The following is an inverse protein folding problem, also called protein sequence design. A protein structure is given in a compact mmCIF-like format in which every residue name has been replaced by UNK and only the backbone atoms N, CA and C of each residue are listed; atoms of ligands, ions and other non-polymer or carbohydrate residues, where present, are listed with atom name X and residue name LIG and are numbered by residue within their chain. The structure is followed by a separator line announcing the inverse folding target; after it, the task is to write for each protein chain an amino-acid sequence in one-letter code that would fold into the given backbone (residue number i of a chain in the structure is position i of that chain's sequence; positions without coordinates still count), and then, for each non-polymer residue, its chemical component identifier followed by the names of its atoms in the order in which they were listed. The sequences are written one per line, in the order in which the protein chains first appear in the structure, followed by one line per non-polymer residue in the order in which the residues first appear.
data_IF_053569003742
#
_entry.id   IF_053569003742
#
_cell.length_a   1.000
_cell.length_b   1.000
_cell.length_c   1.000
_cell.angle_alpha   90.00
_cell.angle_beta   90.00
_cell.angle_gamma   90.00
#
_symmetry.space_group_name_H-M   'P 1'
#
loop_
_entity.id
_entity.type
_entity.pdbx_description
1 polymer ?
#
# COMPACT_ATOMS: atom_id res chain seq x y z
N UNK A 1 -23.59 32.41 46.05
CA UNK A 1 -23.69 31.84 47.62
C UNK A 1 -21.63 31.96 47.02
N UNK A 2 -20.46 33.16 47.62
CA UNK A 2 -19.56 32.56 49.02
C UNK A 2 -18.83 32.11 48.96
N UNK A 3 -17.67 32.31 48.26
CA UNK A 3 -16.46 32.00 49.34
C UNK A 3 -15.73 30.88 49.81
N UNK A 4 -14.49 31.05 49.77
CA UNK A 4 -12.93 31.49 49.91
C UNK A 4 -12.19 31.11 50.05
N UNK A 5 -10.84 31.49 49.90
CA UNK A 5 -9.72 30.84 50.13
C UNK A 5 -9.02 29.79 50.38
N UNK A 6 -8.08 29.79 50.89
CA UNK A 6 -6.34 30.17 50.72
C UNK A 6 -5.24 29.46 50.80
N UNK A 7 -4.20 29.54 49.73
CA UNK A 7 -2.73 29.75 50.56
C UNK A 7 -2.07 29.32 51.39
N UNK A 8 -1.37 28.85 51.46
CA UNK A 8 0.35 28.50 52.31
C UNK A 8 1.27 28.04 50.96
N UNK A 9 2.65 28.30 50.10
CA UNK A 9 3.74 29.49 51.41
C UNK A 9 4.79 28.12 51.72
N UNK A 10 5.68 28.28 51.16
CA UNK A 10 6.92 27.97 51.85
C UNK A 10 7.49 26.59 52.20
N UNK A 11 9.22 26.03 51.93
CA UNK A 11 10.30 26.51 51.86
C UNK A 11 11.14 25.48 51.60
N UNK A 12 12.09 25.27 50.79
CA UNK A 12 14.11 25.10 51.30
C UNK A 12 13.92 23.52 51.80
N UNK A 13 15.43 23.09 51.01
CA UNK A 13 16.48 21.89 51.29
C UNK A 13 16.41 20.92 51.58
N UNK A 14 17.21 19.75 51.21
CA UNK A 14 18.40 20.15 51.09
C UNK A 14 18.40 18.41 51.17
N UNK A 15 20.04 18.56 49.77
CA UNK A 15 20.69 17.09 50.53
C UNK A 15 20.36 15.32 49.90
N UNK A 16 21.58 15.15 48.77
CA UNK A 16 21.37 13.68 48.41
C UNK A 16 21.68 12.85 49.13
N UNK A 17 21.46 11.64 48.78
CA UNK A 17 22.16 10.49 49.15
C UNK A 17 23.02 9.38 47.77
N UNK A 18 23.90 9.32 47.82
CA UNK A 18 24.77 8.62 46.88
C UNK A 18 25.03 6.93 47.62
N UNK A 19 24.43 6.40 46.74
CA UNK A 19 24.58 5.01 46.83
C UNK A 19 24.99 4.19 45.66
N UNK A 20 26.09 3.87 45.04
CA UNK A 20 27.10 2.91 44.78
C UNK A 20 26.48 1.84 44.34
N UNK A 21 26.75 1.72 42.70
CA UNK A 21 26.57 0.04 42.04
C UNK A 21 28.06 -0.22 41.21
N UNK A 22 29.08 -0.91 42.23
CA UNK A 22 29.78 -1.78 42.34
C UNK A 22 30.19 -1.73 40.39
N UNK A 23 31.65 -1.59 40.25
CA UNK A 23 32.17 -2.00 38.72
C UNK A 23 33.22 -3.13 39.41
N UNK A 24 33.07 -4.36 38.09
CA UNK A 24 34.39 -4.99 37.69
C UNK A 24 35.14 -4.86 37.23
N UNK A 25 36.27 -4.36 37.53
CA UNK A 25 38.19 -4.69 36.44
C UNK A 25 38.14 -5.23 35.82
N UNK A 26 38.45 -5.12 34.56
CA UNK A 26 39.57 -5.55 33.49
C UNK A 26 40.63 -4.70 33.48
N UNK A 27 41.78 -5.15 33.20
CA UNK A 27 43.34 -4.37 33.23
C UNK A 27 43.73 -4.38 32.01
N UNK A 28 44.64 -3.85 31.77
CA UNK A 28 45.28 -3.11 30.53
C UNK A 28 46.22 -4.27 29.77
N UNK A 29 45.89 -4.37 28.62
CA UNK A 29 47.38 -4.51 27.95
C UNK A 29 47.52 -5.07 26.31
N UNK A 30 47.18 -4.55 25.24
CA UNK A 30 48.41 -4.43 24.13
C UNK A 30 47.30 -3.41 23.08
N UNK A 31 48.31 -2.57 22.28
CA UNK A 31 48.23 -1.62 21.29
C UNK A 31 47.87 -2.75 19.82
N UNK A 32 46.82 -2.13 19.46
CA UNK A 32 46.96 -2.00 17.88
C UNK A 32 46.21 -0.94 17.18
N UNK A 33 47.16 -0.31 16.28
CA UNK A 33 46.86 0.50 15.63
C UNK A 33 45.82 1.52 15.44
N UNK A 34 45.64 2.79 15.42
CA UNK A 34 44.86 3.90 14.71
C UNK A 34 43.64 3.17 13.96
N UNK A 35 43.11 2.16 13.79
CA UNK A 35 41.78 2.43 12.52
C UNK A 35 41.36 4.16 12.31
N UNK A 36 41.64 4.46 11.97
CA UNK A 36 40.80 5.86 11.70
C UNK A 36 39.81 5.11 11.00
N UNK A 37 38.64 5.78 12.12
CA UNK A 37 37.28 5.58 11.47
C UNK A 37 36.93 6.25 10.61
N UNK A 38 36.90 5.27 9.63
CA UNK A 38 35.77 5.44 8.12
C UNK A 38 35.06 6.34 8.96
N UNK A 39 34.50 7.87 9.05
CA UNK A 39 33.47 8.49 8.87
C UNK A 39 32.73 7.78 7.57
N UNK A 40 31.89 7.11 7.27
CA UNK A 40 30.53 6.58 6.53
C UNK A 40 30.25 8.39 6.35
N UNK A 41 30.56 8.65 5.53
CA UNK A 41 30.11 10.02 4.73
C UNK A 41 28.56 9.26 4.55
N UNK A 42 27.59 9.77 5.42
CA UNK A 42 26.12 9.96 5.30
C UNK A 42 26.03 10.99 4.28
N UNK A 43 26.08 9.79 2.90
CA UNK A 43 25.58 10.14 1.56
C UNK A 43 23.97 9.82 2.13
N UNK A 44 23.93 11.20 2.24
CA UNK A 44 22.16 11.42 2.13
C UNK A 44 22.67 11.31 0.93
N UNK A 45 20.81 10.05 1.07
CA UNK A 45 20.64 9.97 -0.50
C UNK A 45 20.26 10.74 -1.13
N UNK A 46 20.78 11.46 -2.18
CA UNK A 46 19.59 12.71 -2.87
C UNK A 46 19.38 11.81 -3.80
N UNK A 47 18.43 12.28 -4.02
CA UNK A 47 17.45 12.04 -5.03
C UNK A 47 18.28 11.99 -6.29
N UNK A 48 17.78 11.46 -7.48
CA UNK A 48 18.13 11.71 -8.46
C UNK A 48 17.78 12.98 -9.51
N UNK A 49 16.65 13.56 -9.06
CA UNK A 49 15.62 14.71 -9.37
C UNK A 49 16.14 16.19 -8.77
N UNK A 50 17.00 16.05 -7.93
CA UNK A 50 17.63 16.98 -7.40
C UNK A 50 18.68 17.38 -8.34
N UNK A 51 19.64 16.83 -8.74
CA UNK A 51 20.54 16.88 -9.76
C UNK A 51 19.90 17.59 -11.03
N UNK A 52 18.81 16.73 -11.62
CA UNK A 52 18.04 17.18 -12.83
C UNK A 52 17.28 18.77 -13.04
N UNK A 53 18.23 18.58 -14.70
CA UNK A 53 17.71 19.88 -14.89
C UNK A 53 16.16 20.39 -15.01
N UNK A 54 15.62 21.57 -14.95
CA UNK A 54 14.42 21.52 -14.95
C UNK A 54 13.65 20.85 -16.03
N UNK A 55 14.23 21.19 -17.68
CA UNK A 55 14.02 20.43 -18.78
C UNK A 55 13.89 18.96 -18.82
N UNK A 56 14.90 18.24 -17.97
CA UNK A 56 14.79 17.24 -17.62
C UNK A 56 13.51 16.64 -17.13
N UNK A 57 13.36 17.12 -15.86
CA UNK A 57 12.55 17.15 -15.09
C UNK A 57 10.56 17.05 -15.45
N UNK A 58 10.60 18.27 -16.07
CA UNK A 58 9.70 18.27 -17.79
C UNK A 58 9.27 17.23 -18.00
N UNK A 59 10.12 16.87 -18.83
CA UNK A 59 10.27 15.27 -19.88
C UNK A 59 9.95 14.03 -18.94
N UNK A 60 10.67 14.34 -17.92
CA UNK A 60 9.88 13.33 -17.00
C UNK A 60 8.46 13.21 -17.13
N UNK A 61 8.40 14.38 -16.02
CA UNK A 61 6.65 14.05 -15.88
C UNK A 61 5.97 13.66 -17.28
N UNK A 62 5.63 14.56 -18.45
CA UNK A 62 5.80 14.44 -19.70
C UNK A 62 5.44 12.96 -20.41
N UNK A 63 6.19 12.36 -19.78
CA UNK A 63 6.27 10.79 -20.07
C UNK A 63 5.48 10.15 -19.08
N UNK A 64 5.28 10.48 -17.75
CA UNK A 64 4.21 10.27 -17.15
C UNK A 64 3.37 10.66 -17.66
N UNK A 65 2.93 11.66 -17.75
CA UNK A 65 0.91 12.01 -18.37
C UNK A 65 0.97 11.21 -20.38
N UNK A 66 2.04 10.63 -20.60
CA UNK A 66 1.78 9.86 -21.78
C UNK A 66 1.58 8.61 -21.61
N UNK A 67 1.90 8.16 -20.64
CA UNK A 67 1.03 6.35 -20.14
C UNK A 67 -0.21 6.51 -20.08
N UNK A 68 -1.12 6.00 -21.21
CA UNK A 68 -2.47 6.11 -20.81
C UNK A 68 -2.99 5.46 -19.55
N UNK A 69 -2.05 4.52 -18.55
CA UNK A 69 -2.51 3.63 -17.49
C UNK A 69 -2.40 5.10 -16.20
N UNK A 70 -1.93 5.76 -16.52
CA UNK A 70 -1.80 7.30 -15.35
C UNK A 70 -3.15 7.57 -14.76
N UNK A 71 -3.25 7.71 -13.17
CA UNK A 71 -4.64 7.90 -13.22
C UNK A 71 -4.88 9.46 -13.42
N UNK A 72 -6.04 9.76 -12.44
CA UNK A 72 -6.46 11.02 -12.97
C UNK A 72 -6.11 12.39 -11.50
N UNK A 73 -6.12 11.95 -10.94
CA UNK A 73 -5.20 12.56 -9.51
C UNK A 73 -3.83 12.59 -9.72
N UNK A 74 -3.12 11.67 -10.55
CA UNK A 74 -1.84 11.80 -10.58
C UNK A 74 -1.49 12.44 -12.31
N UNK A 75 -2.35 12.72 -12.75
CA UNK A 75 -2.62 13.64 -14.19
C UNK A 75 -2.99 14.97 -13.50
N UNK A 76 -3.49 15.45 -12.45
CA UNK A 76 -3.94 16.68 -12.34
C UNK A 76 -2.72 17.13 -11.33
N UNK A 77 -2.60 16.38 -10.71
CA UNK A 77 -0.62 16.90 -9.57
C UNK A 77 0.09 16.91 -10.81
N UNK A 78 0.46 16.24 -11.64
CA UNK A 78 1.74 16.25 -12.54
C UNK A 78 1.37 17.85 -13.66
N UNK A 79 0.25 17.97 -13.92
CA UNK A 79 -0.39 19.50 -14.54
C UNK A 79 0.25 20.85 -13.50
N UNK A 80 -0.58 20.35 -12.29
CA UNK A 80 -0.17 21.48 -11.00
C UNK A 80 1.75 21.99 -11.02
N UNK A 81 1.94 20.55 -11.19
CA UNK A 81 3.93 20.94 -11.41
C UNK A 81 4.54 21.32 -12.31
N UNK A 82 3.58 21.16 -13.14
CA UNK A 82 4.13 22.15 -14.80
C UNK A 82 3.99 23.08 -15.15
N UNK A 83 2.67 23.79 -14.46
CA UNK A 83 2.86 25.26 -14.17
C UNK A 83 3.30 25.83 -12.92
N UNK A 84 4.08 25.52 -12.02
CA UNK A 84 4.62 25.32 -11.24
C UNK A 84 6.39 25.75 -11.31
N UNK A 85 6.73 26.12 -10.07
CA UNK A 85 8.83 26.20 -9.99
C UNK A 85 9.12 24.85 -10.43
N UNK A 86 10.70 25.00 -10.40
CA UNK A 86 11.67 23.60 -10.42
C UNK A 86 11.45 22.97 -8.96
N UNK A 87 11.25 23.77 -7.81
CA UNK A 87 11.06 22.53 -6.45
C UNK A 87 9.65 21.93 -6.66
N UNK A 88 8.34 22.58 -7.57
CA UNK A 88 7.27 21.76 -7.38
C UNK A 88 7.38 20.52 -8.58
N UNK A 89 8.08 20.38 -9.88
CA UNK A 89 8.47 19.26 -10.75
C UNK A 89 9.39 18.43 -9.72
N UNK A 90 10.18 18.84 -8.94
CA UNK A 90 10.93 17.73 -8.40
C UNK A 90 9.99 17.20 -6.93
N UNK A 91 9.29 18.07 -6.31
CA UNK A 91 8.35 17.78 -5.59
C UNK A 91 7.18 16.21 -5.63
N UNK A 92 6.78 16.52 -6.64
CA UNK A 92 5.93 15.09 -7.54
C UNK A 92 6.78 14.38 -7.88
N UNK A 93 8.12 14.67 -8.59
CA UNK A 93 8.46 13.58 -8.94
C UNK A 93 9.03 12.95 -7.70
N UNK A 94 9.27 12.95 -6.63
CA UNK A 94 9.66 12.44 -5.16
C UNK A 94 9.02 12.09 -4.69
N UNK A 95 7.46 12.61 -4.14
CA UNK A 95 6.67 12.65 -3.28
C UNK A 95 5.03 12.51 -3.86
N UNK A 96 4.72 13.65 -4.87
CA UNK A 96 3.39 13.94 -5.17
C UNK A 96 3.21 13.26 -5.99
N UNK A 97 3.93 12.32 -6.81
CA UNK A 97 3.13 11.20 -7.38
C UNK A 97 2.53 9.78 -7.12
N UNK A 98 3.41 9.74 -5.83
CA UNK A 98 3.01 8.80 -4.83
C UNK A 98 2.08 9.00 -4.43
N UNK A 99 1.39 9.44 -3.43
CA UNK A 99 0.29 10.45 -2.88
C UNK A 99 -0.83 10.18 -3.66
N UNK A 100 -0.94 11.23 -5.33
CA UNK A 100 -1.86 10.75 -6.56
C UNK A 100 -1.98 9.77 -6.36
N UNK A 101 -1.37 8.81 -6.79
CA UNK A 101 -1.26 7.37 -7.18
C UNK A 101 -1.92 6.65 -6.45
N UNK A 102 -1.85 6.93 -5.00
CA UNK A 102 -3.08 6.31 -3.92
C UNK A 102 -4.53 6.54 -3.95
N UNK A 103 -4.16 8.11 -4.40
CA UNK A 103 -5.71 8.53 -3.56
C UNK A 103 -6.33 8.06 -5.26
N UNK A 104 -5.69 7.84 -6.50
CA UNK A 104 -6.60 7.16 -7.59
C UNK A 104 -6.60 5.16 -7.30
N UNK A 105 -5.58 4.92 -6.59
CA UNK A 105 -5.73 3.42 -6.27
C UNK A 105 -6.88 3.31 -5.22
N UNK A 106 -6.72 4.18 -4.20
CA UNK A 106 -8.09 4.27 -3.38
C UNK A 106 -9.73 4.09 -4.30
N UNK A 107 -9.40 5.34 -4.81
CA UNK A 107 -11.05 5.62 -5.59
C UNK A 107 -10.92 4.51 -6.61
N UNK A 108 -10.39 3.60 -7.34
CA UNK A 108 -10.43 2.95 -8.42
C UNK A 108 -11.26 1.19 -7.08
N UNK A 109 -10.68 1.03 -6.13
CA UNK A 109 -10.98 0.04 -5.20
C UNK A 109 -12.36 0.61 -4.65
N UNK A 110 -13.03 2.01 -4.03
CA UNK A 110 -14.33 2.27 -3.66
C UNK A 110 -15.19 2.16 -4.82
N UNK A 111 -14.73 2.24 -6.16
CA UNK A 111 -15.90 1.96 -7.78
C UNK A 111 -15.88 0.72 -7.60
N UNK A 112 -14.92 -0.40 -7.57
CA UNK A 112 -14.72 -2.01 -7.10
C UNK A 112 -16.70 -2.18 -6.11
N UNK A 113 -16.26 -1.85 -4.64
CA UNK A 113 -17.13 -1.70 -3.64
C UNK A 113 -18.53 -1.00 -4.19
N UNK A 114 -18.08 0.02 -4.85
CA UNK A 114 -19.92 0.35 -5.21
C UNK A 114 -20.56 -0.55 -5.94
N UNK A 115 -20.08 -1.57 -6.87
CA UNK A 115 -20.67 -2.24 -7.71
C UNK A 115 -21.44 -3.01 -6.84
N UNK A 116 -22.92 -3.37 -6.95
CA UNK A 116 -24.01 -4.10 -6.36
C UNK A 116 -23.68 -5.57 -6.84
N UNK A 117 -23.13 -6.14 -7.60
CA UNK A 117 -22.64 -7.39 -8.40
C UNK A 117 -21.79 -8.03 -7.60
N UNK A 118 -20.72 -7.60 -6.95
CA UNK A 118 -19.78 -7.68 -6.22
C UNK A 118 -19.95 -9.27 -5.62
N UNK A 119 -18.69 -10.19 -5.47
CA UNK A 119 -19.02 -10.86 -4.41
C UNK A 119 -18.01 -11.11 -2.90
N UNK A 120 -18.38 -11.92 -2.50
CA UNK A 120 -18.09 -11.97 -1.36
C UNK A 120 -16.63 -12.04 -0.51
N UNK A 121 -15.62 -12.38 -1.89
CA UNK A 121 -14.53 -12.66 -0.86
C UNK A 121 -13.80 -11.19 -1.36
N UNK A 122 -14.30 -10.62 -2.90
CA UNK A 122 -14.10 -9.64 -3.10
C UNK A 122 -14.03 -8.48 -2.63
N UNK A 123 -15.42 -8.19 -2.16
CA UNK A 123 -15.91 -7.14 -0.91
C UNK A 123 -14.61 -7.14 0.26
N UNK A 124 -14.67 -8.36 1.00
CA UNK A 124 -13.63 -8.44 1.94
C UNK A 124 -12.47 -7.88 1.53
N UNK A 125 -11.34 -8.50 0.58
CA UNK A 125 -10.53 -7.93 0.77
C UNK A 125 -10.35 -6.84 -0.45
N UNK A 126 -11.12 -6.11 -0.75
CA UNK A 126 -11.54 -4.98 -0.99
C UNK A 126 -11.32 -4.20 -0.09
N UNK A 127 -12.48 -4.34 1.45
CA UNK A 127 -12.35 -3.06 2.45
C UNK A 127 -10.97 -3.68 3.40
N UNK A 128 -9.64 -4.78 3.28
CA UNK A 128 -9.02 -4.81 3.70
C UNK A 128 -8.08 -4.08 3.21
N UNK A 129 -8.16 -4.34 2.24
CA UNK A 129 -7.12 -3.26 1.08
C UNK A 129 -6.90 -1.64 1.39
N UNK A 130 -8.57 -1.11 1.32
CA UNK A 130 -8.38 0.44 1.99
C UNK A 130 -8.18 0.66 3.54
N UNK A 131 -8.53 -0.25 4.33
CA UNK A 131 -8.33 -0.58 5.85
C UNK A 131 -7.01 -0.46 5.69
N UNK A 132 -5.41 -0.96 5.12
CA UNK A 132 -4.60 -0.99 5.13
C UNK A 132 -3.31 0.48 4.71
N UNK A 133 -2.61 0.16 4.11
CA UNK A 133 -1.56 1.22 3.82
C UNK A 133 -2.14 1.35 1.85
N UNK A 134 -0.79 2.08 1.18
CA UNK A 134 -0.93 2.53 -0.42
C UNK A 134 -0.43 0.82 -0.63
N UNK A 135 0.60 0.08 -0.25
CA UNK A 135 1.01 -0.70 -0.65
C UNK A 135 0.31 -2.20 -1.45
N UNK A 136 -0.95 -1.84 0.61
CA UNK A 136 -2.15 -2.88 0.13
C UNK A 136 -2.82 -2.67 -0.57
N UNK A 137 -3.80 -1.44 -0.83
CA UNK A 137 -4.71 -0.69 -2.12
C UNK A 137 -3.47 -1.27 -3.39
N UNK A 138 -2.72 -1.05 -4.19
CA UNK A 138 -1.48 -1.03 -5.41
C UNK A 138 -1.41 -2.90 -4.99
N UNK A 139 -1.32 -4.17 -4.02
CA UNK A 139 -1.42 -4.76 -4.37
C UNK A 139 -2.55 -5.84 -4.68
N UNK A 140 -3.60 -5.09 -3.98
CA UNK A 140 -4.80 -5.82 -4.38
C UNK A 140 -5.17 -5.08 -5.56
N UNK A 141 -5.25 -4.35 -6.34
CA UNK A 141 -5.43 -4.03 -7.92
C UNK A 141 -4.80 -5.02 -8.65
N UNK A 142 -3.24 -4.53 -8.49
CA UNK A 142 -1.77 -5.69 -9.44
C UNK A 142 -2.58 -7.57 -9.18
N UNK A 143 -3.03 -7.85 -8.10
CA UNK A 143 -3.15 -9.08 -7.50
C UNK A 143 -4.44 -10.02 -7.46
N UNK A 144 -4.35 -8.88 -5.95
CA UNK A 144 -5.59 -9.44 -5.08
C UNK A 144 -6.76 -9.66 -5.43
N UNK A 145 -7.16 -8.65 -6.40
CA UNK A 145 -8.94 -8.57 -7.37
C UNK A 145 -8.80 -9.64 -7.99
N UNK A 146 -7.96 -10.73 -8.79
CA UNK A 146 -7.94 -11.33 -9.19
C UNK A 146 -8.37 -12.79 -8.75
N UNK A 147 -7.50 -12.47 -7.33
CA UNK A 147 -7.55 -14.28 -6.75
C UNK A 147 -8.97 -13.68 -5.91
N UNK A 148 -9.71 -12.91 -5.19
CA UNK A 148 -10.33 -12.80 -4.79
C UNK A 148 -11.72 -13.35 -5.44
N UNK A 149 -11.89 -12.67 -6.69
CA UNK A 149 -12.85 -13.27 -7.69
C UNK A 149 -12.54 -14.64 -7.85
N UNK A 150 -11.27 -15.16 -8.41
CA UNK A 150 -11.20 -16.93 -8.50
C UNK A 150 -12.16 -17.55 -7.14
N UNK A 151 -11.76 -16.94 -5.59
CA UNK A 151 -12.79 -17.57 -4.69
C UNK A 151 -14.29 -17.57 -4.82
N UNK A 152 -14.64 -16.27 -5.05
CA UNK A 152 -16.47 -15.91 -5.72
C UNK A 152 -16.37 -17.13 -6.81
N UNK A 153 -15.59 -17.33 -7.58
CA UNK A 153 -16.22 -18.00 -9.22
C UNK A 153 -16.32 -19.74 -8.09
N UNK A 154 -15.18 -20.29 -7.53
CA UNK A 154 -15.21 -21.24 -7.30
C UNK A 154 -16.38 -21.67 -6.79
N UNK A 155 -16.64 -20.56 -5.47
CA UNK A 155 -18.12 -20.60 -4.62
C UNK A 155 -19.17 -20.81 -5.73
N UNK A 156 -19.46 -20.11 -6.42
CA UNK A 156 -20.65 -19.95 -7.66
C UNK A 156 -20.70 -21.58 -8.54
N UNK A 157 -19.63 -21.96 -8.85
CA UNK A 157 -19.55 -23.10 -9.16
C UNK A 157 -19.55 -24.70 -8.35
N UNK A 158 -19.68 -24.18 -7.43
CA UNK A 158 -19.88 -25.57 -5.93
C UNK A 158 -21.27 -25.62 -6.00
N UNK A 159 -21.94 -24.01 -5.96
CA UNK A 159 -23.14 -23.90 -5.68
C UNK A 159 -24.16 -24.62 -6.84
N UNK A 160 -23.54 -24.13 -8.54
CA UNK A 160 -24.11 -25.25 -9.36
C UNK A 160 -24.14 -26.77 -8.93
N UNK A 161 -22.53 -27.51 -8.99
CA UNK A 161 -23.02 -28.64 -8.19
C UNK A 161 -23.16 -29.19 -7.71
N UNK A 162 -24.44 -28.34 -6.49
CA UNK A 162 -25.22 -28.88 -5.73
C UNK A 162 -26.23 -28.60 -6.22
N UNK A 163 -26.41 -27.95 -7.70
CA UNK A 163 -27.79 -28.21 -7.43
C UNK A 163 -28.56 -29.51 -7.92
N UNK A 164 -29.59 -29.78 -7.71
CA UNK A 164 -30.80 -30.89 -7.69
C UNK A 164 -31.13 -31.00 -9.15
N UNK A 165 -30.99 -32.27 -10.11
CA UNK A 165 -30.87 -32.20 -11.43
C UNK A 165 -30.00 -31.93 -12.27
N UNK A 166 -28.94 -31.35 -11.86
CA UNK A 166 -28.24 -30.86 -12.78
C UNK A 166 -27.27 -32.24 -13.77
N UNK A 167 -27.55 -31.88 -15.05
CA UNK A 167 -27.01 -32.89 -15.96
C UNK A 167 -26.17 -33.23 -15.52
N UNK A 168 -25.36 -34.51 -16.15
CA UNK A 168 -23.96 -35.28 -16.04
C UNK A 168 -22.82 -34.43 -16.79
N UNK A 169 -23.08 -33.80 -17.87
CA UNK A 169 -22.60 -33.13 -18.92
C UNK A 169 -21.83 -31.73 -18.21
N UNK A 170 -23.16 -31.07 -17.32
CA UNK A 170 -22.62 -30.08 -16.48
C UNK A 170 -21.80 -30.13 -15.76
N UNK A 171 -22.14 -31.35 -14.75
CA UNK A 171 -21.22 -31.73 -13.74
C UNK A 171 -19.69 -31.86 -14.30
N UNK A 172 -19.91 -32.72 -15.52
CA UNK A 172 -18.68 -32.58 -16.01
C UNK A 172 -17.45 -31.54 -16.11
N UNK A 173 -18.41 -30.21 -16.82
CA UNK A 173 -17.96 -28.95 -17.36
C UNK A 173 -17.73 -28.34 -15.95
N UNK A 174 -18.73 -27.82 -15.00
CA UNK A 174 -18.57 -26.91 -13.68
C UNK A 174 -16.64 -28.05 -13.03
N UNK A 175 -16.82 -29.70 -13.00
CA UNK A 175 -15.48 -29.92 -12.37
C UNK A 175 -14.17 -29.67 -13.49
N UNK A 176 -14.38 -30.01 -14.66
CA UNK A 176 -13.16 -28.86 -15.37
C UNK A 176 -12.65 -27.97 -14.72
N UNK A 177 -13.53 -26.90 -14.59
CA UNK A 177 -13.24 -25.32 -14.34
C UNK A 177 -12.50 -25.11 -12.94
N UNK A 178 -13.37 -26.32 -12.09
CA UNK A 178 -12.60 -25.84 -10.98
C UNK A 178 -11.12 -26.10 -11.12
N UNK A 179 -10.54 -27.25 -12.02
CA UNK A 179 -9.38 -27.82 -12.02
C UNK A 179 -8.56 -26.88 -12.64
N UNK A 180 -9.11 -25.31 -13.69
CA UNK A 180 -8.18 -24.85 -14.28
C UNK A 180 -7.85 -23.36 -13.46
N UNK A 181 -7.68 -22.05 -14.49
CA UNK A 181 -7.43 -20.91 -13.97
C UNK A 181 -8.57 -20.29 -13.79
N UNK A 182 -8.47 -19.09 -13.00
CA UNK A 182 -9.23 -17.96 -12.48
C UNK A 182 -10.21 -17.69 -14.08
N UNK A 183 -9.43 -17.57 -15.24
CA UNK A 183 -10.01 -16.88 -16.30
C UNK A 183 -10.74 -18.34 -16.80
N UNK A 184 -10.17 -19.61 -16.53
CA UNK A 184 -11.38 -20.76 -17.72
C UNK A 184 -12.46 -21.17 -15.92
N UNK A 185 -12.44 -20.84 -14.81
CA UNK A 185 -13.86 -20.71 -14.25
C UNK A 185 -14.74 -19.67 -14.52
N UNK A 186 -13.88 -18.04 -14.74
CA UNK A 186 -14.64 -17.15 -15.27
C UNK A 186 -15.60 -17.61 -16.73
N UNK A 187 -14.85 -17.95 -17.49
CA UNK A 187 -15.33 -18.46 -18.15
C UNK A 187 -16.74 -19.45 -18.70
N UNK A 188 -16.21 -20.17 -17.37
CA UNK A 188 -17.36 -21.57 -17.55
C UNK A 188 -18.62 -20.60 -16.54
N UNK A 189 -18.80 -19.71 -15.70
CA UNK A 189 -19.55 -18.80 -15.12
C UNK A 189 -20.25 -18.37 -16.39
N UNK A 190 -19.88 -17.30 -16.93
CA UNK A 190 -20.51 -16.36 -18.33
C UNK A 190 -20.84 -17.13 -19.19
N UNK A 191 -20.28 -18.21 -19.72
CA UNK A 191 -20.43 -18.85 -21.21
C UNK A 191 -20.32 -20.21 -20.68
N UNK A 192 -19.34 -20.91 -20.78
CA UNK A 192 -19.63 -22.59 -20.76
C UNK A 192 -21.00 -23.26 -20.22
N UNK A 193 -21.21 -22.27 -18.77
CA UNK A 193 -22.41 -23.05 -18.65
C UNK A 193 -23.57 -23.21 -18.85
N UNK A 194 -24.15 -22.40 -20.25
CA UNK A 194 -25.11 -22.23 -21.43
C UNK A 194 -24.81 -23.03 -22.43
N UNK A 195 -23.62 -23.25 -22.59
CA UNK A 195 -23.28 -23.88 -23.88
C UNK A 195 -23.40 -26.01 -23.82
N UNK A 196 -23.76 -26.11 -22.60
CA UNK A 196 -23.78 -27.97 -22.33
C UNK A 196 -25.25 -28.00 -22.19
N UNK A 197 -25.62 -28.87 -22.99
CA UNK A 197 -26.79 -29.85 -23.05
C UNK A 197 -26.91 -31.00 -22.36
#
# INVERSE_FOLDING_TARGET
MRLTRAALALSAGTLAPALLLSAPSFAAAATPSPVTASAATAAGTESPYDSMSEDDLRIEILRILADESTGKGVRREAQEALDGTVEDLRHFLKTGRWIAQDEDNAFAIARILADPTIGKAVYREAQKALDGTAADRAAFLETGLRLAQAEDDRVAIARILARPGISAALRAAAGKALEGTPEEMRHFLEVGQYEVD
#
